data_IF_798788056807
#
_entry.id   IF_798788056807
#
_cell.length_a   1.000
_cell.length_b   1.000
_cell.length_c   1.000
_cell.angle_alpha   90.00
_cell.angle_beta   90.00
_cell.angle_gamma   90.00
#
_symmetry.space_group_name_H-M   'P 1'
#
loop_
_entity.id
_entity.type
_entity.pdbx_description
1 polymer ?
#
# COMPACT_ATOMS: atom_id res chain seq x y z
N UNK A 1 13.28 -8.09 -7.38
CA UNK A 1 13.68 -6.54 -8.64
C UNK A 1 14.03 -5.60 -7.11
N UNK A 2 14.70 -4.51 -6.96
CA UNK A 2 14.90 -3.46 -6.44
C UNK A 2 13.20 -2.71 -6.38
N UNK A 3 12.69 -1.74 -5.83
CA UNK A 3 12.04 -1.28 -5.66
C UNK A 3 12.39 0.27 -4.48
N UNK A 4 12.02 1.25 -4.97
CA UNK A 4 12.62 2.44 -4.55
C UNK A 4 10.91 2.76 -4.16
N UNK A 5 10.56 3.08 -2.64
CA UNK A 5 9.44 3.55 -1.93
C UNK A 5 9.29 5.35 -2.04
N UNK A 6 9.15 5.45 -3.10
CA UNK A 6 9.40 7.30 -2.86
C UNK A 6 7.87 8.27 -1.97
N UNK A 7 8.15 9.05 -2.13
CA UNK A 7 6.71 10.10 -1.22
C UNK A 7 5.63 10.10 -2.12
N UNK A 8 5.72 10.02 -3.66
CA UNK A 8 4.97 9.47 -4.63
C UNK A 8 4.21 8.32 -4.43
N UNK A 9 4.68 6.79 -4.34
CA UNK A 9 4.51 5.56 -3.88
C UNK A 9 3.60 6.11 -2.20
N UNK A 10 4.24 6.40 -1.29
CA UNK A 10 3.89 6.65 0.08
C UNK A 10 2.23 7.53 0.14
N UNK A 11 1.74 8.47 -0.78
CA UNK A 11 1.05 9.18 -0.87
C UNK A 11 0.30 8.41 -1.98
N UNK A 12 0.35 7.42 -2.89
CA UNK A 12 -0.29 6.61 -3.05
C UNK A 12 -1.04 5.71 -2.38
N UNK A 13 -0.88 4.66 -1.33
CA UNK A 13 -1.03 3.75 -0.71
C UNK A 13 -2.09 5.02 0.29
N UNK A 14 -1.64 6.43 0.52
CA UNK A 14 -2.57 6.72 1.37
C UNK A 14 -3.61 7.59 0.98
N UNK A 15 -3.62 7.93 -0.40
CA UNK A 15 -4.35 8.73 -1.07
C UNK A 15 -5.94 8.28 -0.97
N UNK A 16 -6.49 8.65 -1.94
CA UNK A 16 -8.11 7.85 -2.52
C UNK A 16 -8.16 7.31 -3.41
N UNK A 17 -8.78 6.26 -3.03
CA UNK A 17 -9.04 5.02 -4.31
C UNK A 17 -8.30 5.31 -5.65
N UNK A 18 -7.98 4.82 -7.00
CA UNK A 18 -7.79 4.67 -7.70
C UNK A 18 -9.05 4.90 -9.03
N UNK A 19 -8.53 5.12 -9.97
CA UNK A 19 -9.44 5.62 -11.05
C UNK A 19 -10.11 3.81 -11.40
N UNK A 20 -9.63 2.99 -11.11
CA UNK A 20 -9.29 1.58 -11.58
C UNK A 20 -10.63 0.87 -10.71
N UNK A 21 -11.05 1.77 -9.44
CA UNK A 21 -12.19 1.23 -8.33
C UNK A 21 -11.11 0.30 -7.30
N UNK A 22 -10.34 0.35 -7.52
CA UNK A 22 -9.27 -0.60 -6.29
C UNK A 22 -8.77 0.18 -5.31
N UNK A 23 -9.17 -0.32 -3.96
CA UNK A 23 -9.33 0.22 -2.86
C UNK A 23 -7.63 0.69 -2.23
N UNK A 24 -7.44 1.90 -1.74
CA UNK A 24 -5.84 2.21 -1.12
C UNK A 24 -5.66 1.70 -0.24
N UNK A 25 -4.77 1.64 0.19
CA UNK A 25 -4.01 0.93 1.03
C UNK A 25 -4.60 1.58 2.22
N UNK A 26 -4.91 2.97 2.14
CA UNK A 26 -5.67 3.67 3.61
C UNK A 26 -7.30 3.15 3.55
N UNK A 27 -7.50 2.41 2.18
CA UNK A 27 -9.37 2.52 2.83
C UNK A 27 -9.54 0.90 3.05
N UNK A 28 -8.42 0.23 2.67
CA UNK A 28 -8.31 -0.93 3.05
C UNK A 28 -8.44 -0.66 4.29
N UNK A 29 -6.68 0.06 4.91
CA UNK A 29 -7.07 -0.09 6.30
C UNK A 29 -8.34 0.38 7.16
N UNK A 30 -8.88 0.97 7.14
CA UNK A 30 -10.19 1.64 7.77
C UNK A 30 -11.14 0.46 7.72
N UNK A 31 -11.19 -0.49 7.29
CA UNK A 31 -12.40 -1.90 7.22
C UNK A 31 -11.94 -2.53 8.74
N UNK A 32 -10.28 -1.78 9.60
CA UNK A 32 -9.79 -2.95 10.61
C UNK A 32 -9.38 -1.79 11.25
N UNK A 33 -9.03 -0.28 11.14
CA UNK A 33 -8.21 0.43 11.90
C UNK A 33 -9.36 2.04 12.04
N UNK A 34 -9.26 2.56 12.90
CA UNK A 34 -10.01 4.21 13.13
C UNK A 34 -8.78 4.99 12.56
N UNK A 35 -9.10 6.27 11.92
CA UNK A 35 -8.21 7.75 10.92
C UNK A 35 -7.17 7.78 11.93
N UNK A 36 -7.01 7.48 13.71
CA UNK A 36 -5.66 7.73 14.30
C UNK A 36 -4.33 6.47 13.98
N UNK A 37 -5.27 5.55 14.26
CA UNK A 37 -4.09 4.23 14.32
C UNK A 37 -3.89 4.58 12.59
N UNK A 38 -4.41 4.69 11.62
CA UNK A 38 -4.14 4.59 10.04
C UNK A 38 -3.02 5.61 10.10
N UNK A 39 -3.51 7.07 10.58
CA UNK A 39 -2.19 8.30 10.83
C UNK A 39 -0.93 7.48 11.28
N UNK A 40 -1.16 6.96 12.75
CA UNK A 40 0.31 6.00 13.24
C UNK A 40 0.95 5.46 12.05
N UNK A 41 -0.18 4.29 11.36
CA UNK A 41 0.72 3.57 10.22
C UNK A 41 1.40 4.17 9.15
N UNK A 42 0.53 4.81 8.94
CA UNK A 42 1.33 5.97 7.76
C UNK A 42 2.95 6.74 8.09
N UNK A 43 3.11 7.36 9.55
CA UNK A 43 3.85 8.27 10.04
C UNK A 43 5.18 6.72 10.06
N UNK A 44 5.04 6.00 11.07
CA UNK A 44 5.28 4.62 10.57
C UNK A 44 5.74 4.23 9.41
N UNK A 45 5.46 4.41 8.66
CA UNK A 45 6.03 3.84 7.28
C UNK A 45 6.84 4.54 6.34
N UNK A 46 6.52 6.03 6.77
CA UNK A 46 6.90 6.90 6.08
C UNK A 46 8.51 7.24 6.51
N UNK A 47 9.15 6.86 8.22
CA UNK A 47 9.98 6.76 9.10
C UNK A 47 10.86 5.52 8.62
N UNK A 48 10.47 4.97 7.91
CA UNK A 48 10.84 3.50 7.76
C UNK A 48 11.50 3.08 6.57
N UNK A 49 10.72 3.23 5.54
CA UNK A 49 10.35 2.76 4.31
C UNK A 49 10.96 4.79 3.17
N UNK A 50 10.41 5.86 3.43
CA UNK A 50 10.84 6.89 2.65
C UNK A 50 12.33 6.69 2.31
N UNK A 51 12.27 6.86 0.85
CA UNK A 51 13.79 7.06 0.01
C UNK A 51 14.53 6.07 -0.08
N UNK A 52 13.98 4.60 0.24
CA UNK A 52 14.40 3.46 0.93
C UNK A 52 14.47 2.60 -0.36
N UNK A 53 15.27 2.04 -0.80
CA UNK A 53 14.76 0.90 -1.98
C UNK A 53 14.90 -0.17 -1.14
N UNK A 54 14.24 -1.16 -1.54
CA UNK A 54 13.94 -2.59 -0.71
C UNK A 54 13.77 -3.58 -1.80
N UNK A 55 14.16 -4.51 -1.42
CA UNK A 55 14.12 -5.96 -2.45
C UNK A 55 12.72 -6.25 -2.25
N UNK A 56 12.05 -6.24 -3.72
CA UNK A 56 10.86 -6.49 -3.60
C UNK A 56 10.44 -7.78 -4.70
N UNK A 57 9.61 -8.45 -4.08
CA UNK A 57 8.98 -10.27 -4.59
C UNK A 57 7.57 -9.83 -4.68
N UNK A 58 7.21 -9.50 -5.99
CA UNK A 58 6.00 -9.88 -6.30
C UNK A 58 5.29 -11.38 -6.59
N UNK A 59 4.62 -11.79 -5.78
CA UNK A 59 3.98 -13.41 -6.18
C UNK A 59 2.77 -12.85 -7.02
N UNK A 60 2.24 -13.90 -8.10
CA UNK A 60 1.23 -13.83 -9.40
C UNK A 60 0.37 -15.11 -8.79
N UNK A 61 -0.65 -15.13 -7.93
CA UNK A 61 -1.49 -16.07 -8.06
C UNK A 61 -2.79 -16.22 -9.16
N UNK A 62 -2.19 -17.30 -10.08
CA UNK A 62 -3.51 -17.79 -11.10
C UNK A 62 -4.35 -18.61 -10.52
N UNK A 63 -5.63 -18.04 -10.46
CA UNK A 63 -6.77 -18.69 -10.21
C UNK A 63 -8.17 -19.09 -11.61
N UNK A 64 -7.73 -20.33 -11.66
CA UNK A 64 -8.65 -21.20 -12.40
C UNK A 64 -9.76 -21.79 -11.98
N UNK A 65 -11.13 -21.47 -12.55
CA UNK A 65 -12.09 -21.42 -12.20
C UNK A 65 -12.40 -23.31 -13.03
N UNK A 66 -13.15 -24.21 -12.39
CA UNK A 66 -13.96 -25.71 -12.95
C UNK A 66 -15.20 -25.22 -12.83
N UNK A 67 -16.25 -25.88 -13.63
CA UNK A 67 -17.23 -26.03 -13.88
C UNK A 67 -17.89 -27.96 -13.55
#
# INVERSE_FOLDING_TARGET
>A
QEYLVSDAVLARWFGTASEDGRPSYAEHLASLLDADEIAAVRRLLEAHLRGETRPWTTTVAYVVARR
#
